data_IF_001480862737
#
_entry.id   IF_001480862737
#
_cell.length_a   1.000
_cell.length_b   1.000
_cell.length_c   1.000
_cell.angle_alpha   90.00
_cell.angle_beta   90.00
_cell.angle_gamma   90.00
#
_symmetry.space_group_name_H-M   'P 1'
#
loop_
_entity.id
_entity.type
_entity.pdbx_description
1 polymer ?
#
# COMPACT_ATOMS: atom_id res chain seq x y z
N UNK A 1 -13.78 16.66 -3.84
CA UNK A 1 -12.77 16.06 -4.81
C UNK A 1 -13.38 14.54 -5.05
N UNK A 2 -13.35 13.73 -6.34
CA UNK A 2 -13.60 12.30 -6.72
C UNK A 2 -12.73 11.74 -5.85
N UNK A 3 -13.54 10.85 -4.42
CA UNK A 3 -13.41 9.72 -4.05
C UNK A 3 -12.65 9.02 -4.26
N UNK A 4 -11.17 8.78 -4.58
CA UNK A 4 -10.52 8.44 -5.76
C UNK A 4 -10.53 6.87 -5.08
N UNK A 5 -11.28 5.70 -5.41
CA UNK A 5 -11.84 4.21 -4.84
C UNK A 5 -10.52 3.80 -4.27
N UNK A 6 -9.97 4.05 -3.11
CA UNK A 6 -8.80 3.48 -2.84
C UNK A 6 -9.40 1.82 -2.74
N UNK A 7 -8.37 1.32 -4.38
CA UNK A 7 -9.00 -0.71 -4.48
C UNK A 7 -7.69 -0.96 -4.78
N UNK A 8 -6.97 -2.28 -4.28
CA UNK A 8 -6.37 -2.91 -4.95
C UNK A 8 -5.39 -2.83 -6.34
N UNK A 9 -6.44 -2.46 -7.05
CA UNK A 9 -6.12 -2.67 -8.84
C UNK A 9 -5.05 -0.96 -8.73
N UNK A 10 -5.33 0.10 -8.07
CA UNK A 10 -4.46 1.18 -8.20
C UNK A 10 -3.40 1.32 -7.61
N UNK A 11 -2.07 -0.05 -8.45
CA UNK A 11 -0.52 -0.20 -8.03
C UNK A 11 0.42 1.09 -7.12
N UNK A 12 -0.31 2.42 -8.65
CA UNK A 12 0.40 3.37 -8.38
C UNK A 12 0.13 4.37 -7.17
N UNK A 13 -1.12 4.64 -6.73
CA UNK A 13 -1.34 4.66 -5.11
C UNK A 13 -0.80 3.83 -4.11
N UNK A 14 -1.29 2.86 -4.16
CA UNK A 14 -0.60 1.80 -3.17
C UNK A 14 1.33 1.75 -3.14
N UNK A 15 1.64 2.20 -4.47
CA UNK A 15 2.95 2.29 -4.20
C UNK A 15 3.48 3.25 -3.11
N UNK A 16 2.60 4.30 -2.90
CA UNK A 16 3.27 5.11 -2.07
C UNK A 16 3.13 4.75 -0.64
N UNK A 17 2.32 3.70 -0.10
CA UNK A 17 2.16 3.62 1.16
C UNK A 17 3.12 2.27 1.50
N UNK A 18 3.61 1.84 0.90
CA UNK A 18 5.05 0.89 0.92
C UNK A 18 6.36 1.39 0.92
N UNK A 19 7.50 0.92 1.68
CA UNK A 19 8.49 1.35 1.41
C UNK A 19 9.27 0.54 0.13
N UNK A 20 10.74 1.19 -0.18
CA UNK A 20 11.76 0.88 -1.26
C UNK A 20 11.85 -0.75 -0.98
N UNK A 21 12.13 -1.38 -0.07
CA UNK A 21 11.59 -2.81 0.48
C UNK A 21 10.58 -3.67 0.61
N UNK A 22 9.24 -3.02 -0.15
CA UNK A 22 7.86 -3.50 0.32
C UNK A 22 7.31 -3.54 1.10
N UNK A 23 7.87 -3.10 2.36
CA UNK A 23 6.88 -3.40 3.69
C UNK A 23 5.87 -1.93 3.49
N UNK A 24 5.04 -2.20 4.78
CA UNK A 24 3.60 -1.38 4.48
C UNK A 24 4.43 -0.20 5.11
N UNK A 25 3.93 0.96 5.10
CA UNK A 25 3.97 2.08 6.00
C UNK A 25 3.47 1.71 6.90
N UNK A 26 4.32 2.29 8.41
CA UNK A 26 3.34 2.95 9.56
C UNK A 26 2.54 4.08 9.33
N UNK A 27 1.14 3.93 10.33
CA UNK A 27 0.30 4.92 10.18
C UNK A 27 0.84 6.64 10.56
N UNK A 28 1.89 6.29 11.33
CA UNK A 28 2.52 7.81 11.94
C UNK A 28 3.03 8.33 10.81
N UNK A 29 3.63 7.62 10.01
CA UNK A 29 4.24 8.04 8.98
C UNK A 29 3.49 8.40 7.49
N UNK A 30 2.24 8.37 7.31
CA UNK A 30 1.32 8.15 6.19
C UNK A 30 0.37 9.21 6.73
N UNK A 31 -0.02 9.91 7.81
CA UNK A 31 -0.97 10.95 8.51
C UNK A 31 -2.41 11.02 8.09
N UNK A 32 -2.80 9.40 8.12
CA UNK A 32 -4.20 8.73 7.67
C UNK A 32 -4.87 8.48 8.88
N UNK A 33 -6.27 8.29 8.88
CA UNK A 33 -6.91 7.88 9.80
C UNK A 33 -7.07 6.66 9.87
N UNK A 34 -7.60 6.41 11.38
CA UNK A 34 -7.31 4.93 11.40
C UNK A 34 -7.67 3.72 10.25
N UNK A 35 -9.46 4.31 9.89
CA UNK A 35 -9.87 3.68 9.22
C UNK A 35 -9.34 3.53 7.44
N UNK A 36 -8.94 4.37 7.61
CA UNK A 36 -8.03 4.98 5.82
C UNK A 36 -6.88 3.93 6.20
N UNK A 37 -6.26 4.03 6.75
CA UNK A 37 -5.02 3.02 6.83
C UNK A 37 -5.53 1.51 6.77
N UNK A 38 -6.30 1.42 7.90
CA UNK A 38 -6.97 -0.07 7.92
C UNK A 38 -7.07 -1.12 6.33
N UNK A 39 -7.86 0.29 5.62
CA UNK A 39 -8.54 0.31 3.99
C UNK A 39 -7.33 0.18 3.26
N UNK A 40 -6.24 0.99 3.56
CA UNK A 40 -4.73 0.48 2.50
C UNK A 40 -4.45 -0.45 2.87
N UNK A 41 -4.11 -1.14 3.94
CA UNK A 41 -3.33 -2.32 4.60
C UNK A 41 -4.26 -3.57 3.88
N UNK A 42 -5.52 -3.55 3.85
CA UNK A 42 -6.37 -4.70 2.88
C UNK A 42 -6.25 -4.79 1.82
N UNK A 43 -5.90 -3.54 1.27
CA UNK A 43 -6.08 -2.98 -0.49
C UNK A 43 -4.59 -3.48 -0.83
N UNK A 44 -3.58 -3.24 -0.27
CA UNK A 44 -2.28 -4.10 -0.33
C UNK A 44 -1.57 -5.16 -0.36
N UNK A 45 -2.37 -5.82 1.00
CA UNK A 45 -2.40 -7.37 0.95
C UNK A 45 -3.02 -7.87 -0.07
N UNK A 46 -3.86 -7.71 -0.71
CA UNK A 46 -4.85 -8.03 -1.84
C UNK A 46 -4.02 -8.02 -2.97
N UNK A 47 -3.78 -6.74 -3.38
CA UNK A 47 -2.88 -6.39 -4.58
C UNK A 47 -1.50 -7.32 -4.40
N UNK A 48 -0.51 -7.49 -3.13
CA UNK A 48 0.31 -8.93 -3.24
C UNK A 48 -0.30 -10.03 -3.74
N UNK A 49 -1.40 -10.63 -2.80
CA UNK A 49 -1.85 -11.85 -3.66
C UNK A 49 -1.99 -11.81 -4.77
N UNK A 50 -2.66 -10.71 -5.97
CA UNK A 50 -2.18 -10.48 -6.42
C UNK A 50 -1.56 -10.40 -7.56
N UNK A 51 -0.24 -10.72 -7.05
CA UNK A 51 1.28 -10.35 -7.83
C UNK A 51 1.05 -9.07 -8.62
N UNK A 52 0.71 -8.10 -7.72
CA UNK A 52 0.31 -6.52 -8.58
C UNK A 52 1.42 -5.87 -7.76
N UNK A 53 1.90 -6.40 -6.17
CA UNK A 53 2.56 -5.96 -5.81
C UNK A 53 3.51 -7.05 -4.99
N UNK A 54 4.98 -6.38 -4.68
CA UNK A 54 6.09 -7.10 -4.09
C UNK A 54 5.96 -7.17 -2.73
N UNK A 55 5.87 -8.69 -1.99
CA UNK A 55 5.72 -8.95 -0.60
C UNK A 55 7.27 -8.48 0.00
N UNK A 56 8.49 -8.33 -0.66
CA UNK A 56 9.77 -8.10 0.00
C UNK A 56 10.32 -7.53 -1.56
N UNK A 57 11.49 -6.50 -1.37
CA UNK A 57 12.10 -6.63 -3.04
C UNK A 57 13.41 -5.95 -2.18
N UNK A 58 14.34 -7.07 -3.25
CA UNK A 58 15.86 -7.32 -2.70
C UNK A 58 16.90 -6.74 -3.07
N UNK A 59 16.51 -5.63 -3.75
CA UNK A 59 17.34 -4.76 -4.96
C UNK A 59 18.08 -3.95 -4.00
N UNK A 60 18.46 -4.50 -2.45
CA UNK A 60 19.86 -3.57 -1.81
C UNK A 60 20.96 -4.97 -1.78
N UNK A 61 21.16 -5.35 -2.38
CA UNK A 61 22.78 -6.48 -2.64
C UNK A 61 23.65 -5.73 -3.46
#
# INVERSE_FOLDING_TARGET
MKSDVIDYKNVYLLRKFITVQGKILPRRMTKLTAKQHRFIMKSVKKSRILGLLPFINKENS
#
